data_IF_939475591926
#
_entry.id   IF_939475591926
#
_cell.length_a   1.000
_cell.length_b   1.000
_cell.length_c   1.000
_cell.angle_alpha   90.00
_cell.angle_beta   90.00
_cell.angle_gamma   90.00
#
_symmetry.space_group_name_H-M   'P 1'
#
loop_
_entity.id
_entity.type
_entity.pdbx_description
1 polymer ?
#
# COMPACT_ATOMS: atom_id res chain seq x y z
N UNK A 1 2.73 -10.04 -15.63
CA UNK A 1 2.19 -9.02 -17.02
C UNK A 1 3.63 -8.74 -16.56
N UNK A 2 3.73 -7.65 -17.80
CA UNK A 2 5.15 -6.66 -17.51
C UNK A 2 5.18 -5.70 -16.87
N UNK A 3 5.92 -4.87 -16.13
CA UNK A 3 5.97 -3.71 -15.31
C UNK A 3 5.49 -2.65 -16.30
N UNK A 4 6.54 -2.54 -17.40
CA UNK A 4 6.10 -1.62 -18.36
C UNK A 4 4.99 -1.07 -19.10
N UNK A 5 4.38 -2.28 -19.72
CA UNK A 5 3.15 -2.51 -19.77
C UNK A 5 1.96 -1.76 -18.90
N UNK A 6 2.02 -2.43 -17.52
CA UNK A 6 1.20 -1.59 -16.16
C UNK A 6 1.86 0.00 -15.95
N UNK A 7 2.83 0.34 -15.81
CA UNK A 7 3.20 1.69 -16.12
C UNK A 7 2.76 2.36 -17.33
N UNK A 8 2.82 1.56 -18.05
CA UNK A 8 1.83 2.57 -19.66
C UNK A 8 0.61 2.79 -20.00
N UNK A 9 -0.25 1.60 -19.42
CA UNK A 9 -1.97 1.61 -19.29
C UNK A 9 -2.03 1.97 -18.02
N UNK A 10 -1.27 2.51 -16.87
CA UNK A 10 -1.85 3.24 -15.31
C UNK A 10 -1.71 4.80 -16.02
N UNK A 11 -0.20 4.90 -16.59
CA UNK A 11 -0.34 6.35 -16.84
C UNK A 11 -0.63 7.36 -17.72
N UNK A 12 -1.36 6.28 -18.84
CA UNK A 12 -1.48 6.69 -20.09
C UNK A 12 -0.45 7.26 -21.14
N UNK A 13 0.88 7.48 -20.46
CA UNK A 13 2.61 7.23 -21.35
C UNK A 13 2.41 6.04 -21.99
N UNK A 14 2.88 6.18 -23.15
CA UNK A 14 3.54 5.52 -24.39
C UNK A 14 4.95 5.19 -23.85
N UNK A 15 5.45 3.52 -24.70
CA UNK A 15 6.54 3.04 -23.87
C UNK A 15 7.80 3.51 -24.23
N UNK A 16 8.20 4.68 -25.39
CA UNK A 16 9.25 5.59 -24.72
C UNK A 16 9.13 6.33 -23.86
N UNK A 17 8.42 6.84 -23.43
CA UNK A 17 7.70 7.92 -22.35
C UNK A 17 7.97 7.47 -20.91
N UNK A 18 7.54 6.09 -20.58
CA UNK A 18 7.86 5.03 -20.00
C UNK A 18 9.47 4.59 -19.38
N UNK A 19 9.83 4.40 -20.18
CA UNK A 19 11.34 4.21 -20.43
C UNK A 19 12.67 5.51 -19.75
N UNK A 20 11.91 6.73 -20.42
CA UNK A 20 12.44 7.71 -19.88
C UNK A 20 12.08 8.42 -18.79
N UNK A 21 11.04 7.54 -18.07
CA UNK A 21 10.62 8.59 -16.65
C UNK A 21 11.78 8.09 -15.74
N UNK A 22 11.85 8.98 -14.69
CA UNK A 22 12.76 8.66 -13.24
C UNK A 22 12.69 7.19 -12.91
N UNK A 23 13.32 6.49 -12.08
CA UNK A 23 13.66 5.17 -11.51
C UNK A 23 12.03 5.64 -10.37
N UNK A 24 12.29 6.59 -9.55
CA UNK A 24 11.79 7.11 -8.58
C UNK A 24 9.79 6.70 -9.31
N UNK A 25 10.00 7.47 -10.00
CA UNK A 25 8.18 7.76 -10.71
C UNK A 25 7.99 6.66 -11.27
N UNK A 26 8.64 5.72 -11.57
CA UNK A 26 8.58 4.32 -12.38
C UNK A 26 7.73 3.54 -11.07
N UNK A 27 8.59 3.57 -9.96
CA UNK A 27 8.31 2.93 -9.06
C UNK A 27 7.21 3.19 -7.91
N UNK A 28 6.96 4.54 -8.19
CA UNK A 28 5.33 4.92 -7.55
C UNK A 28 4.25 4.71 -8.63
N UNK A 29 4.40 5.04 -9.27
CA UNK A 29 3.32 4.92 -10.78
C UNK A 29 3.24 2.85 -10.44
N UNK A 30 4.00 2.14 -10.50
CA UNK A 30 4.23 0.61 -10.43
C UNK A 30 3.42 0.48 -8.87
N UNK A 31 3.58 0.92 -7.82
CA UNK A 31 3.31 1.07 -6.78
C UNK A 31 1.82 1.44 -6.45
N UNK A 32 1.45 2.69 -6.97
CA UNK A 32 -0.03 2.97 -7.24
C UNK A 32 -0.91 1.99 -7.61
N UNK A 33 -0.43 1.32 -8.77
CA UNK A 33 -1.43 0.57 -9.39
C UNK A 33 -1.95 -0.57 -8.40
N UNK A 34 -0.95 -1.31 -7.62
CA UNK A 34 -0.60 -2.62 -6.99
C UNK A 34 -1.86 -2.46 -6.08
N UNK A 35 -1.85 -0.85 -5.14
CA UNK A 35 -2.50 -0.48 -4.31
C UNK A 35 -4.40 -0.37 -5.01
N UNK A 36 -4.07 0.36 -6.05
CA UNK A 36 -5.42 0.30 -6.63
C UNK A 36 -6.06 -0.98 -7.13
N UNK A 37 -4.94 -2.28 -7.42
CA UNK A 37 -5.59 -3.39 -8.35
C UNK A 37 -6.40 -4.47 -6.57
N UNK A 38 -5.38 -4.44 -5.23
CA UNK A 38 -5.40 -4.76 -4.23
C UNK A 38 -7.23 -4.25 -3.32
N UNK A 39 -7.11 -2.89 -3.97
CA UNK A 39 -8.46 -1.85 -3.27
C UNK A 39 -9.81 -2.36 -4.15
N UNK A 40 -9.71 -3.03 -5.44
CA UNK A 40 -10.76 -3.34 -6.44
C UNK A 40 -11.14 -5.21 -5.50
N UNK A 41 -10.60 -5.46 -4.72
CA UNK A 41 -11.81 -6.80 -4.31
C UNK A 41 -10.98 -6.72 -2.75
N UNK A 42 -12.32 -7.62 -2.52
CA UNK A 42 -12.28 -7.25 -0.72
C UNK A 42 -11.22 -8.23 -0.05
N UNK A 43 -10.57 -9.31 -0.18
CA UNK A 43 -9.38 -9.97 -0.13
C UNK A 43 -8.04 -9.05 0.04
N UNK A 44 -7.56 -8.04 -1.29
CA UNK A 44 -7.08 -7.49 -1.21
C UNK A 44 -7.20 -6.28 -0.38
N UNK A 45 -7.88 -5.40 -0.01
CA UNK A 45 -8.59 -4.08 0.91
C UNK A 45 -7.82 -5.24 2.70
N UNK A 46 -8.54 -6.49 2.58
CA UNK A 46 -7.91 -6.77 4.04
C UNK A 46 -6.34 -6.97 3.95
N UNK A 47 -5.52 -7.58 2.86
CA UNK A 47 -4.20 -7.29 2.61
C UNK A 47 -3.74 -6.03 2.67
N UNK A 48 -4.52 -4.52 2.05
CA UNK A 48 -3.46 -3.40 2.45
C UNK A 48 -3.84 -3.05 4.18
N UNK A 49 -5.23 -3.24 4.63
CA UNK A 49 -5.04 -3.06 6.31
C UNK A 49 -4.02 -3.94 7.02
N UNK A 50 -3.70 -4.92 6.17
CA UNK A 50 -2.55 -6.06 7.39
C UNK A 50 -1.17 -5.26 6.83
N UNK A 51 -0.86 -4.60 5.69
CA UNK A 51 0.46 -3.84 5.56
C UNK A 51 0.61 -2.30 6.59
N UNK A 52 -0.71 -1.78 6.36
CA UNK A 52 -0.82 -0.91 7.23
C UNK A 52 -0.57 -1.07 8.35
N UNK A 53 -0.80 -2.22 8.88
CA UNK A 53 -0.81 -2.88 10.36
C UNK A 53 1.06 -2.57 10.82
N UNK A 54 1.68 -3.63 9.62
CA UNK A 54 3.06 -3.90 9.90
C UNK A 54 3.62 -2.82 9.38
N UNK A 55 3.65 -1.53 8.75
CA UNK A 55 3.78 -0.59 8.68
C UNK A 55 3.78 0.83 9.62
N UNK A 56 3.35 0.52 10.83
CA UNK A 56 3.03 1.04 11.77
C UNK A 56 3.32 0.37 12.81
N UNK A 57 3.59 1.08 14.16
CA UNK A 57 3.94 0.56 15.15
C UNK A 57 2.55 0.68 16.23
N UNK A 58 1.79 -1.01 15.95
CA UNK A 58 0.23 -0.63 16.01
C UNK A 58 0.27 -0.59 17.57
N UNK A 59 -0.30 0.15 18.50
CA UNK A 59 -0.51 0.51 20.14
C UNK A 59 -1.43 -1.63 20.50
N UNK A 60 -0.96 -1.85 21.14
CA UNK A 60 -1.41 -3.56 21.58
C UNK A 60 -2.30 -2.72 22.93
N UNK A 61 -3.85 -2.45 22.56
CA UNK A 61 -4.71 -2.10 23.25
C UNK A 61 -4.81 -2.81 23.89
N UNK A 62 -5.04 -4.31 23.90
CA UNK A 62 -5.34 -4.99 25.35
C UNK A 62 -4.23 -4.99 26.23
N UNK A 63 -2.89 -4.50 25.99
CA UNK A 63 -2.37 -3.94 27.21
C UNK A 63 -2.59 -2.61 27.94
N UNK A 64 -2.76 -1.59 26.79
CA UNK A 64 -3.65 -0.10 26.87
C UNK A 64 -4.56 0.03 28.04
N UNK A 65 -5.56 -1.44 27.59
CA UNK A 65 -7.06 -1.37 28.06
C UNK A 65 -6.29 -2.27 29.36
N UNK A 66 -5.56 -3.16 29.80
CA UNK A 66 -5.18 -3.57 30.96
C UNK A 66 -4.71 -2.64 32.12
N UNK A 67 -3.87 -2.14 31.62
CA UNK A 67 -2.88 -0.40 32.29
C UNK A 67 -4.49 0.37 32.78
N UNK A 68 -5.03 0.55 32.09
CA UNK A 68 -6.20 1.83 32.39
C UNK A 68 -7.15 1.39 33.86
N UNK A 69 -7.49 -0.31 33.80
CA UNK A 69 -8.08 -1.01 34.77
C UNK A 69 -6.91 -0.54 35.82
N UNK A 70 -6.11 -0.71 35.78
CA UNK A 70 -4.99 -0.50 37.25
C UNK A 70 -4.90 0.61 37.95
N UNK A 71 -5.45 1.61 37.12
CA UNK A 71 -4.75 3.22 37.27
C UNK A 71 -6.17 3.67 37.75
N UNK A 72 -7.36 3.33 37.91
CA UNK A 72 -8.51 3.24 38.90
C UNK A 72 -9.06 2.82 40.23
N UNK A 73 -7.77 2.13 40.76
CA UNK A 73 -7.90 1.86 41.72
C UNK A 73 -7.26 2.66 43.21
#
# INVERSE_FOLDING_TARGET
>A
MNSLSIVSEFSGLNMKEVLELPHDTFLLIQRNYVIKSLNSTQNGKEMLKLWKIYNTTAPDYDKIRRNNFYNKG
#
